data_IF_254119277416
#
_entry.id   IF_254119277416
#
_cell.length_a   1.000
_cell.length_b   1.000
_cell.length_c   1.000
_cell.angle_alpha   90.00
_cell.angle_beta   90.00
_cell.angle_gamma   90.00
#
_symmetry.space_group_name_H-M   'P 1'
#
loop_
_entity.id
_entity.type
_entity.pdbx_description
1 polymer ?
#
# COMPACT_ATOMS: atom_id res chain seq x y z
N UNK A 1 28.40 55.31 56.95
CA UNK A 1 27.93 54.27 58.05
C UNK A 1 29.26 52.72 57.80
N UNK A 2 29.95 52.48 58.14
CA UNK A 2 31.13 51.67 58.29
C UNK A 2 30.31 50.25 58.82
N UNK A 3 30.08 48.88 57.87
CA UNK A 3 30.56 48.02 58.91
C UNK A 3 31.56 46.54 59.50
N UNK A 4 31.48 46.81 60.73
CA UNK A 4 32.65 45.78 61.22
C UNK A 4 32.68 44.68 60.72
N UNK A 5 33.49 45.03 60.21
CA UNK A 5 34.61 43.83 59.77
C UNK A 5 34.98 42.38 61.08
N UNK A 6 33.67 41.09 61.23
CA UNK A 6 33.54 39.96 61.68
C UNK A 6 34.98 39.53 61.75
N UNK A 7 35.88 39.32 62.74
CA UNK A 7 36.40 38.69 62.96
C UNK A 7 36.45 36.88 62.73
N UNK A 8 36.92 36.32 61.88
CA UNK A 8 37.10 34.92 61.70
C UNK A 8 38.12 34.34 62.69
N UNK A 9 37.33 33.51 63.53
CA UNK A 9 37.38 33.14 64.85
C UNK A 9 38.46 31.51 63.66
N UNK A 10 39.63 31.09 64.35
CA UNK A 10 40.50 29.79 63.53
C UNK A 10 39.59 28.71 63.73
N UNK A 11 38.57 28.46 64.03
CA UNK A 11 37.58 27.54 64.20
C UNK A 11 36.74 27.30 62.79
N UNK A 12 36.70 28.36 61.88
CA UNK A 12 36.23 28.44 60.95
C UNK A 12 36.61 27.35 59.86
N UNK A 13 38.36 26.71 59.87
CA UNK A 13 38.80 26.35 58.81
C UNK A 13 38.90 24.64 58.97
N UNK A 14 38.06 23.84 59.94
CA UNK A 14 37.76 22.82 60.43
C UNK A 14 36.60 22.73 59.64
N UNK A 15 35.49 23.29 59.56
CA UNK A 15 34.36 23.45 58.90
C UNK A 15 34.88 22.10 57.46
N UNK A 16 34.23 21.15 57.36
CA UNK A 16 33.85 19.73 56.64
C UNK A 16 33.30 20.29 55.23
N UNK A 17 32.85 21.75 54.89
CA UNK A 17 31.61 22.04 54.21
C UNK A 17 32.47 22.53 52.51
N UNK A 18 32.39 20.74 52.18
CA UNK A 18 33.24 21.08 50.80
C UNK A 18 32.01 22.24 50.02
N UNK A 19 32.84 22.96 48.96
CA UNK A 19 32.31 24.02 48.23
C UNK A 19 31.36 23.50 47.19
N UNK A 20 30.35 24.08 46.54
CA UNK A 20 29.11 23.39 45.84
C UNK A 20 30.15 23.05 44.82
N UNK A 21 30.99 23.57 44.47
CA UNK A 21 31.63 23.33 42.92
C UNK A 21 32.28 21.82 42.91
N UNK A 22 32.45 21.59 44.06
CA UNK A 22 33.30 20.49 44.64
C UNK A 22 32.38 19.17 44.58
N UNK A 23 31.26 19.22 44.82
CA UNK A 23 30.16 18.40 45.19
C UNK A 23 30.16 17.36 43.92
N UNK A 24 30.74 16.07 43.79
CA UNK A 24 30.71 15.69 42.70
C UNK A 24 29.07 15.38 42.55
N UNK A 25 28.00 15.23 41.74
CA UNK A 25 27.18 14.86 41.06
C UNK A 25 26.76 13.05 41.72
N UNK A 26 25.82 12.74 42.71
CA UNK A 26 25.49 11.87 43.16
C UNK A 26 25.31 11.05 41.94
N UNK A 27 25.17 9.79 41.22
CA UNK A 27 24.78 8.80 39.98
C UNK A 27 23.56 8.31 40.75
N UNK A 28 22.30 8.51 40.18
CA UNK A 28 21.26 8.29 40.63
C UNK A 28 20.90 7.24 39.60
N UNK A 29 21.65 6.19 39.81
CA UNK A 29 21.26 4.94 38.65
C UNK A 29 19.71 4.41 38.22
N UNK A 30 19.33 4.74 39.56
CA UNK A 30 17.26 4.36 39.01
C UNK A 30 16.89 5.13 38.36
N UNK A 31 17.80 6.75 38.53
CA UNK A 31 16.51 7.63 37.82
C UNK A 31 17.32 7.73 36.00
N UNK A 32 18.58 7.32 35.90
CA UNK A 32 19.29 6.78 34.68
C UNK A 32 18.56 5.79 34.45
N UNK A 33 18.42 4.27 34.68
CA UNK A 33 17.92 3.36 34.28
C UNK A 33 15.73 3.48 33.88
N UNK A 34 15.74 4.32 34.75
CA UNK A 34 13.93 4.71 34.22
C UNK A 34 13.80 5.57 32.95
N UNK A 35 14.50 6.55 33.21
CA UNK A 35 15.08 7.60 31.44
C UNK A 35 15.64 6.24 30.53
N UNK A 36 16.40 5.29 30.71
CA UNK A 36 16.88 4.91 29.79
C UNK A 36 15.20 4.05 29.03
N UNK A 37 14.91 3.07 29.95
CA UNK A 37 13.41 2.56 29.88
C UNK A 37 12.38 2.94 28.97
N UNK A 38 12.09 4.21 29.71
CA UNK A 38 10.96 4.96 28.96
C UNK A 38 11.10 5.39 27.76
N UNK A 39 12.57 5.71 27.24
CA UNK A 39 13.16 6.10 25.86
C UNK A 39 12.86 4.93 24.85
N UNK A 40 13.48 3.63 25.39
CA UNK A 40 12.98 2.42 24.66
C UNK A 40 11.58 2.17 24.73
N UNK A 41 10.90 2.38 25.74
CA UNK A 41 9.63 1.90 25.25
C UNK A 41 8.94 2.66 24.38
N UNK A 42 9.03 4.13 24.46
CA UNK A 42 8.35 4.97 23.89
C UNK A 42 9.07 4.93 22.26
N UNK A 43 10.00 4.62 22.00
CA UNK A 43 10.79 3.86 20.45
C UNK A 43 10.41 3.15 20.24
N UNK A 44 10.20 2.31 21.14
CA UNK A 44 9.42 0.99 20.66
C UNK A 44 7.88 1.05 20.29
N UNK A 45 6.98 1.83 20.81
CA UNK A 45 5.42 2.36 20.49
C UNK A 45 5.56 2.89 19.39
N UNK A 46 6.16 3.96 19.70
CA UNK A 46 6.12 4.87 18.21
C UNK A 46 6.71 3.75 16.26
N UNK A 47 7.71 3.53 17.14
CA UNK A 47 8.47 2.08 15.93
C UNK A 47 7.11 1.62 15.12
N UNK A 48 6.74 0.52 16.24
CA UNK A 48 5.31 -0.79 16.08
C UNK A 48 3.81 0.34 15.29
N UNK A 49 4.18 1.28 16.35
CA UNK A 49 3.02 2.15 15.88
C UNK A 49 2.84 2.35 14.18
N UNK A 50 3.87 3.16 13.93
CA UNK A 50 4.46 3.55 12.48
C UNK A 50 4.13 2.26 11.79
N UNK A 51 4.85 1.73 11.85
CA UNK A 51 4.66 0.22 11.12
C UNK A 51 3.48 -0.23 10.76
N UNK A 52 2.90 -0.52 11.84
CA UNK A 52 1.34 -1.02 11.73
C UNK A 52 0.47 -0.09 10.95
N UNK A 53 0.73 1.63 11.26
CA UNK A 53 -0.17 2.13 10.38
C UNK A 53 0.34 2.01 8.93
N UNK A 54 1.16 1.42 8.69
CA UNK A 54 1.83 1.51 6.71
C UNK A 54 1.48 0.22 6.52
N UNK A 55 1.28 -0.54 7.23
CA UNK A 55 0.42 -2.01 6.78
C UNK A 55 -0.29 -2.06 6.44
N UNK A 56 -1.64 -0.70 7.28
CA UNK A 56 -2.73 -0.90 7.26
C UNK A 56 -3.28 -0.22 5.68
N UNK A 57 -2.26 0.95 5.27
CA UNK A 57 -2.82 1.47 4.31
C UNK A 57 -2.55 0.60 3.02
N UNK A 58 -2.28 -0.43 3.23
CA UNK A 58 -2.17 -1.78 2.36
C UNK A 58 -1.77 -1.75 0.79
N UNK A 59 -1.28 -0.78 0.57
CA UNK A 59 -0.18 -0.32 -0.65
C UNK A 59 1.03 -0.80 -0.54
N UNK A 60 1.70 -1.60 -1.38
CA UNK A 60 3.65 -1.82 -1.19
C UNK A 60 4.34 -0.52 -1.71
N UNK A 61 5.16 -0.47 -1.46
CA UNK A 61 6.33 0.34 -2.03
C UNK A 61 6.32 0.09 -3.35
N UNK A 62 6.71 1.33 -4.30
CA UNK A 62 7.41 0.31 -5.14
C UNK A 62 6.45 0.38 -6.51
N UNK A 63 5.24 0.88 -6.53
CA UNK A 63 4.23 0.56 -7.59
C UNK A 63 4.88 1.12 -8.96
N UNK A 64 4.98 0.33 -9.70
CA UNK A 64 4.80 0.90 -11.52
C UNK A 64 3.84 0.92 -11.94
N UNK A 65 3.72 2.46 -12.04
CA UNK A 65 2.42 2.82 -12.85
C UNK A 65 2.73 3.21 -14.23
N UNK A 66 1.54 2.44 -15.35
CA UNK A 66 0.93 2.35 -16.75
C UNK A 66 -0.23 2.99 -16.76
N UNK A 67 -0.81 4.81 -17.13
CA UNK A 67 -1.94 5.06 -17.01
C UNK A 67 -2.43 4.78 -15.94
N UNK A 68 -3.36 4.35 -15.86
CA UNK A 68 -4.65 4.13 -14.41
C UNK A 68 -4.49 2.85 -14.10
N UNK A 69 -3.46 1.61 -14.09
CA UNK A 69 -2.88 0.82 -13.75
C UNK A 69 -1.68 0.80 -13.04
N UNK A 70 -1.68 0.26 -11.57
CA UNK A 70 -0.76 -0.13 -11.16
C UNK A 70 0.08 -1.39 -10.38
N UNK A 71 1.20 -1.65 -10.45
CA UNK A 71 2.01 -3.35 -10.40
C UNK A 71 2.56 -2.94 -9.44
N UNK A 72 3.19 -4.54 -8.64
CA UNK A 72 4.12 -4.60 -7.82
C UNK A 72 4.97 -5.81 -8.15
N UNK A 73 5.46 -5.51 -8.94
CA UNK A 73 6.45 -6.99 -9.87
C UNK A 73 7.36 -7.15 -8.79
N UNK A 74 7.97 -7.15 -7.93
CA UNK A 74 8.93 -7.50 -7.02
C UNK A 74 8.49 -7.97 -6.02
N UNK A 75 6.87 -7.99 -5.82
CA UNK A 75 6.77 -8.42 -4.24
C UNK A 75 6.17 -9.75 -3.96
N UNK A 76 6.34 -10.68 -5.34
CA UNK A 76 6.44 -12.26 -5.32
C UNK A 76 7.85 -12.84 -5.42
N UNK A 77 8.90 -11.80 -5.04
CA UNK A 77 10.37 -12.46 -5.26
C UNK A 77 11.44 -12.13 -4.39
N UNK A 78 12.14 -12.83 -3.87
CA UNK A 78 13.28 -12.90 -2.70
C UNK A 78 13.89 -11.25 -2.74
N UNK A 79 13.33 -10.47 -3.66
CA UNK A 79 13.84 -8.80 -4.01
C UNK A 79 12.75 -7.64 -2.68
N UNK A 80 11.69 -8.41 -2.92
CA UNK A 80 10.07 -8.04 -1.98
C UNK A 80 10.90 -7.00 -1.00
N UNK A 81 10.76 -5.81 -0.75
CA UNK A 81 10.63 -5.27 0.57
C UNK A 81 9.79 -5.43 1.65
N UNK A 82 10.22 -5.02 3.06
CA UNK A 82 9.64 -5.79 4.29
C UNK A 82 8.05 -5.29 4.40
N UNK A 83 8.04 -4.04 3.93
CA UNK A 83 6.83 -4.00 4.08
C UNK A 83 5.37 -5.12 3.38
N UNK A 84 6.39 -5.00 1.95
CA UNK A 84 5.23 -5.39 0.70
C UNK A 84 4.86 -7.26 1.47
N UNK A 85 6.61 -7.74 1.86
CA UNK A 85 6.18 -8.77 2.36
C UNK A 85 4.86 -8.92 3.85
N UNK A 86 5.15 -7.81 4.30
CA UNK A 86 4.12 -7.94 5.73
C UNK A 86 2.64 -7.51 5.04
N UNK A 87 2.42 -6.67 4.15
CA UNK A 87 1.16 -6.43 3.84
C UNK A 87 0.46 -7.54 2.92
N UNK A 88 1.45 -7.95 1.93
CA UNK A 88 0.51 -9.81 1.30
C UNK A 88 0.48 -10.83 2.41
N UNK A 89 1.39 -10.82 3.63
CA UNK A 89 1.59 -11.57 4.34
C UNK A 89 0.10 -11.63 5.09
N UNK A 90 -0.19 -10.72 5.38
CA UNK A 90 -1.61 -9.70 6.69
C UNK A 90 -2.68 -10.58 5.52
N UNK A 91 -2.91 -10.12 4.42
CA UNK A 91 -4.06 -10.11 3.77
C UNK A 91 -4.20 -11.83 3.34
N UNK A 92 -3.59 -12.46 3.67
CA UNK A 92 -3.33 -13.84 2.95
C UNK A 92 -3.00 -13.93 1.16
N UNK A 93 -2.63 -12.97 0.65
CA UNK A 93 -2.57 -12.94 -1.33
C UNK A 93 -1.12 -13.53 -1.23
N UNK A 94 -0.77 -14.29 -1.71
CA UNK A 94 0.14 -14.71 -2.89
C UNK A 94 0.47 -13.50 -4.10
N UNK A 95 1.25 -12.99 -4.40
CA UNK A 95 1.50 -12.02 -5.39
C UNK A 95 2.46 -13.17 -6.69
N UNK A 96 1.58 -13.20 -7.69
CA UNK A 96 2.73 -13.73 -8.67
C UNK A 96 3.93 -13.28 -8.69
N UNK A 97 5.10 -14.36 -8.93
CA UNK A 97 6.19 -14.13 -8.92
C UNK A 97 6.86 -13.82 -10.17
N UNK A 98 7.59 -13.38 -10.70
CA UNK A 98 8.82 -13.53 -12.28
C UNK A 98 8.32 -14.81 -12.75
N UNK A 99 7.62 -14.78 -13.82
CA UNK A 99 8.07 -16.31 -15.09
C UNK A 99 6.29 -16.74 -14.81
N UNK A 100 5.75 -16.48 -13.47
CA UNK A 100 4.35 -16.75 -13.26
C UNK A 100 3.49 -15.82 -14.12
N UNK A 101 3.48 -14.50 -13.56
CA UNK A 101 2.35 -13.70 -14.24
C UNK A 101 2.42 -12.25 -13.70
N UNK A 102 1.59 -11.25 -14.01
CA UNK A 102 1.76 -9.99 -13.12
C UNK A 102 0.32 -9.83 -12.65
N UNK A 103 -0.16 -9.32 -11.94
CA UNK A 103 -1.10 -8.43 -11.40
C UNK A 103 -1.20 -6.98 -11.56
N UNK A 104 -1.87 -6.43 -12.14
CA UNK A 104 -2.23 -5.00 -12.41
C UNK A 104 -3.46 -4.50 -11.71
N UNK A 105 -3.66 -3.56 -10.83
CA UNK A 105 -5.03 -2.64 -10.23
C UNK A 105 -4.93 -1.57 -10.72
N UNK A 106 -6.54 -1.40 -10.97
CA UNK A 106 -6.35 0.37 -11.08
C UNK A 106 -7.77 0.58 -9.92
N UNK A 107 -7.39 1.50 -9.58
CA UNK A 107 -8.09 2.31 -8.50
C UNK A 107 -9.01 3.28 -9.07
N UNK A 108 -8.16 4.15 -10.07
CA UNK A 108 -8.72 5.14 -10.80
C UNK A 108 -9.13 5.23 -12.01
N UNK A 109 -10.25 5.81 -13.14
CA UNK A 109 -9.77 5.81 -14.30
C UNK A 109 -8.86 6.51 -15.27
N UNK A 110 -9.00 6.62 -16.57
CA UNK A 110 -7.51 7.23 -17.04
C UNK A 110 -7.98 8.66 -16.90
N UNK A 111 -8.42 9.20 -16.18
CA UNK A 111 -8.44 10.67 -16.04
C UNK A 111 -8.08 11.05 -14.67
N UNK A 112 -7.45 10.23 -13.54
CA UNK A 112 -7.50 9.92 -12.23
C UNK A 112 -8.68 10.43 -11.55
N UNK A 113 -9.73 10.11 -11.73
CA UNK A 113 -11.16 10.05 -11.05
C UNK A 113 -11.00 8.58 -10.23
N UNK A 114 -11.14 8.43 -8.95
CA UNK A 114 -11.65 7.30 -8.22
C UNK A 114 -12.66 6.51 -8.88
N UNK A 115 -12.55 5.43 -9.32
CA UNK A 115 -13.40 4.43 -8.84
C UNK A 115 -14.30 3.93 -8.47
N UNK A 116 -15.74 4.15 -8.73
CA UNK A 116 -17.46 4.05 -7.91
C UNK A 116 -17.86 2.85 -8.45
N UNK A 117 -18.19 1.79 -7.42
CA UNK A 117 -18.76 0.73 -7.86
C UNK A 117 -20.20 0.84 -8.16
N UNK A 118 -21.13 2.27 -8.21
CA UNK A 118 -22.28 2.80 -8.26
C UNK A 118 -21.99 3.22 -10.26
N UNK A 119 -21.11 3.58 -10.72
CA UNK A 119 -21.00 3.95 -12.28
C UNK A 119 -20.65 2.61 -13.19
N UNK A 120 -21.14 3.24 -14.25
CA UNK A 120 -20.62 2.43 -15.60
C UNK A 120 -19.32 2.82 -16.17
N UNK A 121 -18.31 2.28 -16.55
CA UNK A 121 -16.87 1.96 -17.12
C UNK A 121 -16.71 1.28 -18.47
N UNK A 122 -16.02 2.31 -19.14
CA UNK A 122 -15.54 1.37 -20.58
C UNK A 122 -13.99 1.16 -20.30
N UNK A 123 -13.58 -0.27 -20.64
CA UNK A 123 -12.15 -0.34 -20.56
C UNK A 123 -12.02 -0.63 -22.26
N UNK A 124 -11.09 0.01 -22.63
CA UNK A 124 -10.67 -0.93 -23.89
C UNK A 124 -9.48 -0.21 -24.32
N UNK A 125 -8.83 -1.02 -25.25
CA UNK A 125 -7.62 -1.11 -26.15
C UNK A 125 -6.68 -2.17 -26.04
N UNK A 126 -5.52 -2.52 -25.64
CA UNK A 126 -5.31 -4.00 -25.88
C UNK A 126 -4.27 -4.07 -24.64
N UNK A 127 -3.89 -5.70 -24.40
CA UNK A 127 -3.36 -5.69 -22.77
C UNK A 127 -2.32 -5.88 -23.26
N UNK A 128 -0.74 -6.08 -22.58
CA UNK A 128 0.00 -6.70 -22.39
C UNK A 128 0.29 -7.94 -23.26
N UNK A 129 0.83 -8.48 -23.34
CA UNK A 129 0.99 -10.37 -24.77
C UNK A 129 1.01 -10.83 -23.69
N UNK A 130 0.39 -11.57 -23.69
CA UNK A 130 0.26 -13.18 -22.49
C UNK A 130 -0.54 -13.91 -23.05
N UNK A 131 -0.43 -15.63 -22.50
CA UNK A 131 -1.04 -16.66 -22.82
C UNK A 131 -2.37 -16.28 -22.08
N UNK A 132 -2.68 -15.89 -20.93
CA UNK A 132 -4.26 -15.72 -20.45
C UNK A 132 -3.77 -14.50 -20.09
N UNK A 133 -5.07 -13.98 -20.11
CA UNK A 133 -5.68 -12.69 -18.74
C UNK A 133 -7.02 -12.93 -18.17
N UNK A 134 -7.02 -12.51 -17.16
CA UNK A 134 -8.28 -12.29 -16.50
C UNK A 134 -8.33 -11.17 -15.86
N UNK A 135 -9.77 -10.06 -16.25
CA UNK A 135 -10.53 -9.18 -15.47
C UNK A 135 -11.56 -9.36 -14.17
N UNK A 136 -10.94 -9.16 -13.11
CA UNK A 136 -11.96 -8.81 -12.40
C UNK A 136 -12.33 -7.58 -11.84
N UNK A 137 -13.53 -7.27 -10.95
CA UNK A 137 -14.35 -5.88 -9.75
C UNK A 137 -13.46 -6.73 -8.58
N UNK A 138 -13.15 -5.92 -8.08
CA UNK A 138 -12.39 -6.23 -6.10
C UNK A 138 -12.50 -4.95 -5.71
N UNK A 139 -12.56 -5.72 -4.69
CA UNK A 139 -11.97 -4.43 -3.14
C UNK A 139 -10.97 -3.63 -3.46
N UNK A 140 -10.46 -3.35 -2.26
CA UNK A 140 -9.69 -2.95 -2.10
C UNK A 140 -8.11 -3.79 -1.43
N UNK A 141 -8.34 -4.90 -0.89
CA UNK A 141 -7.93 -6.53 -0.16
C UNK A 141 -8.10 -7.58 -1.51
N UNK A 142 -8.27 -6.69 -3.11
CA UNK A 142 -8.27 -8.00 -4.26
C UNK A 142 -9.74 -8.91 -3.67
N UNK A 143 -10.62 -8.67 -2.59
CA UNK A 143 -11.59 -9.99 -2.97
C UNK A 143 -12.94 -9.64 -4.01
N UNK A 144 -13.10 -10.12 -4.33
CA UNK A 144 -14.23 -10.00 -5.28
C UNK A 144 -15.40 -9.91 -4.62
N UNK A 145 -16.33 -9.46 -5.57
CA UNK A 145 -17.66 -9.08 -5.07
C UNK A 145 -18.88 -9.85 -5.37
N UNK A 146 -20.02 -10.31 -4.88
CA UNK A 146 -21.25 -10.53 -5.34
C UNK A 146 -21.66 -9.83 -6.36
N UNK A 147 -22.26 -10.70 -7.70
CA UNK A 147 -22.90 -9.99 -8.85
C UNK A 147 -23.72 -10.94 -8.80
N UNK A 148 -25.32 -9.51 -9.61
CA UNK A 148 -26.12 -10.60 -9.67
C UNK A 148 -26.19 -11.80 -10.94
N UNK A 149 -25.52 -11.97 -11.77
CA UNK A 149 -24.82 -13.13 -12.39
C UNK A 149 -24.30 -14.08 -11.82
N UNK A 150 -23.85 -14.25 -10.86
CA UNK A 150 -22.58 -15.03 -10.30
C UNK A 150 -21.44 -14.93 -10.51
N UNK A 151 -21.46 -14.61 -11.73
CA UNK A 151 -20.24 -14.44 -12.84
C UNK A 151 -19.21 -12.99 -11.71
N UNK A 152 -18.18 -13.18 -11.91
CA UNK A 152 -16.99 -12.33 -11.14
C UNK A 152 -16.19 -12.09 -11.97
N UNK A 153 -16.17 -12.31 -13.15
CA UNK A 153 -14.55 -12.07 -13.82
C UNK A 153 -14.73 -12.30 -15.29
N UNK A 154 -13.79 -11.78 -16.49
CA UNK A 154 -13.78 -11.99 -17.79
C UNK A 154 -11.91 -12.79 -18.04
N UNK A 155 -12.07 -13.68 -18.88
CA UNK A 155 -11.45 -14.26 -19.98
C UNK A 155 -10.86 -13.34 -20.94
N UNK A 156 -9.33 -13.74 -21.44
CA UNK A 156 -8.60 -13.42 -22.93
C UNK A 156 -9.41 -14.27 -23.95
N UNK A 157 -9.82 -15.53 -23.67
CA UNK A 157 -10.49 -16.54 -24.57
C UNK A 157 -11.72 -16.57 -24.77
N UNK A 158 -12.64 -15.57 -23.80
CA UNK A 158 -13.94 -15.50 -24.32
C UNK A 158 -14.43 -14.29 -24.63
N UNK A 159 -13.15 -13.60 -25.01
CA UNK A 159 -13.42 -12.02 -25.25
C UNK A 159 -13.77 -12.15 -26.94
N UNK A 160 -14.73 -10.85 -26.92
CA UNK A 160 -14.54 -10.19 -28.77
C UNK A 160 -13.84 -9.15 -28.79
N UNK A 161 -12.98 -9.51 -29.98
CA UNK A 161 -12.20 -8.37 -30.05
C UNK A 161 -12.58 -7.72 -31.35
N UNK A 162 -11.93 -6.18 -32.00
CA UNK A 162 -11.80 -6.12 -33.01
C UNK A 162 -10.52 -6.64 -34.24
N UNK A 163 -10.68 -6.52 -34.97
CA UNK A 163 -9.83 -6.54 -36.51
C UNK A 163 -8.47 -6.62 -35.97
N UNK A 164 -7.65 -5.05 -34.93
CA UNK A 164 -6.82 -4.55 -34.93
C UNK A 164 -6.57 -5.42 -33.29
N UNK A 165 -7.29 -6.40 -32.90
CA UNK A 165 -7.10 -7.33 -31.65
C UNK A 165 -7.45 -6.30 -30.29
N UNK A 166 -7.84 -5.24 -30.21
CA UNK A 166 -8.73 -3.84 -29.24
C UNK A 166 -9.53 -4.78 -29.25
N UNK A 167 -9.76 -4.42 -27.68
CA UNK A 167 -11.41 -4.70 -27.29
C UNK A 167 -11.88 -3.71 -26.44
N UNK A 168 -13.55 -4.22 -26.53
CA UNK A 168 -14.31 -2.98 -26.14
C UNK A 168 -14.55 -4.06 -24.59
N UNK A 169 -14.64 -3.17 -23.39
CA UNK A 169 -15.21 -4.13 -22.07
C UNK A 169 -16.31 -2.77 -21.78
N UNK A 170 -17.20 -3.15 -21.35
CA UNK A 170 -18.20 -2.82 -20.32
C UNK A 170 -18.21 -2.65 -19.06
N UNK A 171 -18.18 -2.42 -17.83
CA UNK A 171 -18.27 -2.62 -16.36
C UNK A 171 -19.26 -1.96 -15.69
N UNK A 172 -20.23 -2.59 -15.49
CA UNK A 172 -21.42 -1.92 -15.18
C UNK A 172 -22.22 -3.02 -14.45
N UNK A 173 -23.49 -2.50 -13.58
CA UNK A 173 -24.11 -3.71 -12.52
C UNK A 173 -24.72 -3.93 -13.53
N UNK A 174 -25.73 -2.97 -14.38
CA UNK A 174 -26.72 -3.87 -15.39
C UNK A 174 -25.89 -4.28 -16.28
N UNK A 175 -27.09 -5.65 -16.59
CA UNK A 175 -26.08 -6.48 -18.23
C UNK A 175 -26.07 -5.83 -19.20
N UNK A 176 -25.11 -5.72 -19.91
CA UNK A 176 -24.84 -4.75 -21.29
C UNK A 176 -24.18 -6.06 -22.31
N UNK A 177 -24.48 -5.34 -23.72
CA UNK A 177 -24.28 -6.68 -24.91
C UNK A 177 -22.82 -6.67 -24.83
N UNK A 178 -21.90 -7.33 -25.54
CA UNK A 178 -20.58 -7.78 -25.65
C UNK A 178 -20.44 -8.52 -24.63
N UNK A 179 -18.55 -7.68 -24.29
CA UNK A 179 -17.89 -7.90 -23.44
C UNK A 179 -18.56 -7.35 -22.41
N UNK A 180 -19.30 -7.89 -21.18
CA UNK A 180 -19.70 -7.36 -19.70
C UNK A 180 -19.33 -7.87 -18.60
N UNK A 181 -18.37 -7.03 -18.25
CA UNK A 181 -17.71 -7.23 -17.02
C UNK A 181 -18.86 -6.78 -15.77
N UNK A 182 -19.33 -7.91 -14.83
CA UNK A 182 -20.23 -7.33 -13.80
C UNK A 182 -20.03 -6.66 -12.88
N UNK A 183 -20.12 -5.37 -11.96
CA UNK A 183 -19.92 -4.80 -11.17
C UNK A 183 -20.87 -5.46 -9.89
N UNK A 184 -20.40 -4.96 -8.26
CA UNK A 184 -21.27 -5.55 -7.52
C UNK A 184 -22.49 -5.33 -7.44
N UNK A 185 -23.54 -6.18 -6.81
CA UNK A 185 -24.94 -6.18 -6.68
C UNK A 185 -25.61 -5.06 -6.30
N UNK A 186 -25.06 -4.81 -4.82
CA UNK A 186 -24.75 -3.54 -4.25
C UNK A 186 -23.96 -2.56 -3.85
N UNK A 187 -23.96 -1.72 -4.72
CA UNK A 187 -22.49 -0.49 -4.47
C UNK A 187 -22.24 0.13 -2.93
N UNK A 188 -23.46 0.10 -2.24
CA UNK A 188 -23.91 0.88 -1.15
C UNK A 188 -22.89 -0.31 0.14
N UNK A 189 -22.68 -1.18 -0.04
CA UNK A 189 -22.38 -2.44 1.08
C UNK A 189 -20.56 -2.64 0.35
N UNK A 190 -20.07 -2.08 -0.24
CA UNK A 190 -18.57 -2.17 -0.65
C UNK A 190 -17.57 -1.05 -0.74
N UNK A 191 -16.13 -1.11 -0.29
CA UNK A 191 -15.69 -0.10 0.21
C UNK A 191 -15.19 0.28 -1.09
N UNK A 192 -14.88 1.26 -1.91
CA UNK A 192 -14.08 1.28 -3.18
C UNK A 192 -14.45 0.38 -4.38
N UNK A 193 -14.10 0.51 -5.57
CA UNK A 193 -14.15 -0.27 -6.80
C UNK A 193 -12.41 -0.43 -7.10
N UNK A 194 -11.96 -1.84 -7.20
CA UNK A 194 -10.84 -1.64 -8.21
C UNK A 194 -10.72 -2.69 -9.46
N UNK A 195 -10.61 -2.50 -10.30
CA UNK A 195 -10.39 -3.42 -11.57
C UNK A 195 -9.24 -4.08 -11.40
N UNK A 196 -9.22 -5.62 -11.17
CA UNK A 196 -7.81 -6.28 -11.41
C UNK A 196 -7.68 -7.03 -12.55
N UNK A 197 -6.60 -6.50 -13.24
CA UNK A 197 -6.12 -7.45 -14.45
C UNK A 197 -5.18 -8.46 -14.20
N UNK A 198 -5.18 -9.62 -14.34
CA UNK A 198 -4.40 -10.29 -14.09
C UNK A 198 -3.26 -11.26 -15.66
N UNK A 199 -2.16 -10.91 -15.82
CA UNK A 199 -2.03 -11.72 -16.48
C UNK A 199 -0.96 -12.71 -16.60
N UNK A 200 -1.22 -13.90 -17.14
CA UNK A 200 -0.34 -15.35 -16.79
C UNK A 200 0.32 -15.74 -18.20
N UNK A 201 1.54 -15.71 -17.53
CA UNK A 201 2.75 -16.43 -18.55
C UNK A 201 2.84 -14.63 -19.58
N UNK A 202 3.41 -13.91 -19.45
CA UNK A 202 3.79 -12.43 -20.08
C UNK A 202 5.28 -12.42 -20.30
N UNK A 203 5.67 -11.99 -21.14
CA UNK A 203 6.99 -11.72 -21.28
C UNK A 203 7.52 -10.54 -20.44
N UNK A 204 6.29 -9.40 -20.29
CA UNK A 204 6.67 -8.11 -19.17
C UNK A 204 6.86 -8.99 -17.69
N UNK A 205 6.70 -9.89 -17.46
CA UNK A 205 7.40 -10.44 -16.38
C UNK A 205 8.88 -11.10 -15.70
N UNK A 206 9.42 -11.16 -16.96
CA UNK A 206 10.97 -11.64 -16.74
C UNK A 206 11.75 -10.51 -17.39
N UNK A 207 11.84 -9.67 -17.35
CA UNK A 207 12.26 -8.13 -17.46
C UNK A 207 12.71 -7.45 -18.87
N UNK A 208 11.65 -7.77 -19.37
CA UNK A 208 10.98 -6.50 -20.67
C UNK A 208 10.25 -5.33 -20.01
N UNK A 209 10.85 -3.89 -20.01
CA UNK A 209 10.53 -3.01 -19.28
C UNK A 209 8.97 -2.94 -19.81
N UNK A 210 8.69 -2.87 -18.65
CA UNK A 210 7.22 -2.42 -18.35
C UNK A 210 6.63 -1.21 -18.86
N UNK A 211 7.85 -0.22 -19.03
CA UNK A 211 7.84 1.09 -20.35
C UNK A 211 7.57 0.97 -21.30
N UNK A 212 6.22 1.69 -21.86
CA UNK A 212 6.14 1.27 -23.53
C UNK A 212 4.94 0.24 -23.34
N UNK A 213 4.07 -0.42 -22.71
CA UNK A 213 3.04 -1.37 -22.98
C UNK A 213 2.41 -0.98 -23.35
N UNK A 214 1.15 -1.47 -23.84
CA UNK A 214 0.15 -0.83 -24.16
C UNK A 214 -0.63 -1.68 -23.20
N UNK A 215 -1.49 -0.70 -22.30
CA UNK A 215 -2.73 -1.29 -21.36
C UNK A 215 -3.77 -0.71 -21.93
N UNK A 216 -4.90 -1.11 -21.84
CA UNK A 216 -6.30 -0.48 -21.33
C UNK A 216 -6.46 0.16 -20.89
N UNK A 217 -7.23 1.37 -21.77
CA UNK A 217 -7.38 2.82 -21.08
C UNK A 217 -9.18 2.55 -20.04
N UNK A 218 -8.97 3.57 -19.15
CA UNK A 218 -10.64 3.64 -18.55
C UNK A 218 -10.91 4.67 -18.26
N UNK A 219 -12.55 4.53 -18.81
CA UNK A 219 -13.22 6.06 -19.27
C UNK A 219 -14.44 5.49 -18.03
N UNK A 220 -15.18 6.32 -17.50
CA UNK A 220 -16.38 7.04 -16.75
C UNK A 220 -16.93 6.86 -18.28
N UNK A 221 -18.51 5.96 -18.31
CA UNK A 221 -19.27 6.50 -19.08
C UNK A 221 -20.75 7.15 -17.99
N UNK A 222 -21.03 6.61 -17.16
CA UNK A 222 -22.38 7.87 -16.63
C UNK A 222 -22.41 6.69 -15.01
N UNK A 223 -22.83 7.82 -14.59
CA UNK A 223 -23.51 7.00 -12.93
C UNK A 223 -25.08 7.46 -12.77
#
# INVERSE_FOLDING_TARGET
>A
MNAPLKPLGETGFYGTDTPRILRTPRPAPLRVLVGLFLITVIGALLGIGSAYVIIEAERPFNAVEIGPWEAYPLAGTKDADPYSVAIYTRGAIIPLANGEGLALTARTDSADSILDPSCTYRISGQTPTARLWTLTATDRHGRLFETLPGRTFLTSRGLLRKPDSSFDIIASRSAQPGNWLPLPADPQSVEGLYLTLRLYDAPVTTGAAIEGVSMPSIRILGC
#
